data_IF_442187402645
#
_entry.id   IF_442187402645
#
_cell.length_a   1.000
_cell.length_b   1.000
_cell.length_c   1.000
_cell.angle_alpha   90.00
_cell.angle_beta   90.00
_cell.angle_gamma   90.00
#
_symmetry.space_group_name_H-M   'P 1'
#
loop_
_entity.id
_entity.type
_entity.pdbx_description
1 polymer ?
#
# COMPACT_ATOMS: atom_id res chain seq x y z
N UNK A 1 16.26 -7.59 34.87
CA UNK A 1 16.22 -6.12 34.41
C UNK A 1 16.70 -5.87 33.23
N UNK A 2 16.20 -5.27 32.00
CA UNK A 2 16.46 -5.51 30.84
C UNK A 2 16.31 -6.89 29.93
N UNK A 3 15.07 -7.20 29.50
CA UNK A 3 14.85 -8.44 28.00
C UNK A 3 15.80 -7.69 27.15
N UNK A 4 16.57 -8.40 26.63
CA UNK A 4 17.68 -8.08 25.53
C UNK A 4 17.17 -8.57 24.77
N UNK A 5 15.83 -9.30 24.01
CA UNK A 5 15.79 -10.27 23.30
C UNK A 5 14.06 -10.00 22.39
N UNK A 6 13.73 -8.92 22.78
CA UNK A 6 11.92 -8.69 22.08
C UNK A 6 12.42 -7.41 20.85
N UNK A 7 13.73 -7.26 19.90
CA UNK A 7 13.99 -6.25 19.36
C UNK A 7 13.83 -6.39 18.21
N UNK A 8 14.30 -7.70 18.20
CA UNK A 8 14.07 -8.59 17.04
C UNK A 8 12.46 -8.94 15.89
N UNK A 9 11.09 -9.18 17.13
CA UNK A 9 10.39 -9.54 17.49
C UNK A 9 9.71 -8.24 16.83
N UNK A 10 9.98 -7.67 15.35
CA UNK A 10 8.96 -6.90 14.81
C UNK A 10 8.01 -7.49 14.42
N UNK A 11 7.69 -8.56 13.72
CA UNK A 11 6.95 -9.34 13.09
C UNK A 11 5.51 -9.90 14.43
N UNK A 12 4.87 -10.48 13.58
CA UNK A 12 3.63 -11.27 14.31
C UNK A 12 4.30 -12.76 14.76
N UNK A 13 3.89 -13.36 15.49
CA UNK A 13 4.17 -14.41 16.17
C UNK A 13 3.52 -15.48 15.11
N UNK A 14 3.98 -16.35 14.71
CA UNK A 14 3.92 -17.82 13.59
C UNK A 14 2.65 -18.35 14.71
N UNK A 15 1.64 -18.41 14.43
CA UNK A 15 0.87 -18.98 14.53
C UNK A 15 0.78 -20.67 14.05
N UNK A 16 0.50 -21.30 15.37
CA UNK A 16 0.44 -22.87 15.08
C UNK A 16 -0.69 -23.31 15.00
N UNK A 17 -2.04 -22.68 14.12
CA UNK A 17 -2.65 -23.62 13.66
C UNK A 17 -2.52 -23.03 12.20
N UNK A 18 -3.58 -24.14 11.24
CA UNK A 18 -3.37 -23.93 9.79
C UNK A 18 -3.92 -22.46 9.37
N UNK A 19 -4.82 -22.06 9.64
CA UNK A 19 -5.30 -20.88 9.62
C UNK A 19 -4.49 -19.27 9.92
N UNK A 20 -3.93 -19.49 11.10
CA UNK A 20 -2.45 -18.08 11.54
C UNK A 20 -1.52 -18.50 10.50
N UNK A 21 -1.26 -19.36 9.98
CA UNK A 21 -0.12 -19.77 8.95
C UNK A 21 -0.32 -18.61 8.08
N UNK A 22 -1.50 -19.00 7.34
CA UNK A 22 -2.00 -18.34 5.71
C UNK A 22 -2.19 -16.74 6.25
N UNK A 23 -3.05 -16.38 7.70
CA UNK A 23 -2.93 -14.59 7.91
C UNK A 23 -1.08 -14.24 7.94
N UNK A 24 -0.36 -14.84 8.93
CA UNK A 24 0.68 -14.70 8.68
C UNK A 24 1.22 -14.43 7.44
N UNK A 25 1.22 -15.18 6.50
CA UNK A 25 1.96 -15.07 4.98
C UNK A 25 1.30 -13.93 4.09
N UNK A 26 -0.09 -13.41 4.52
CA UNK A 26 -1.28 -12.43 4.18
C UNK A 26 -0.47 -11.23 5.01
N UNK A 27 -0.19 -11.07 5.75
CA UNK A 27 0.27 -9.87 6.46
C UNK A 27 1.85 -9.34 5.98
N UNK A 28 3.03 -10.53 5.79
CA UNK A 28 4.27 -10.40 5.51
C UNK A 28 3.98 -9.68 3.60
N UNK A 29 2.66 -10.03 2.85
CA UNK A 29 2.35 -10.21 1.83
C UNK A 29 2.13 -8.24 1.52
N UNK A 30 0.64 -8.12 2.43
CA UNK A 30 0.55 -7.03 2.31
C UNK A 30 1.75 -5.83 2.91
N UNK A 31 2.61 -6.27 3.87
CA UNK A 31 3.35 -5.30 4.61
C UNK A 31 4.27 -5.06 3.14
N UNK A 32 4.58 -6.05 2.66
CA UNK A 32 5.76 -5.49 1.45
C UNK A 32 5.15 -4.45 0.05
N UNK A 33 3.48 -5.26 0.13
CA UNK A 33 3.14 -4.08 -0.43
C UNK A 33 2.97 -2.24 -0.40
N UNK A 34 3.02 -2.50 0.88
CA UNK A 34 2.69 -1.13 1.81
C UNK A 34 4.61 -0.27 1.59
N UNK A 35 5.22 -1.69 1.89
CA UNK A 35 6.73 -0.54 1.47
C UNK A 35 6.99 -0.29 0.00
N UNK A 36 6.49 -1.33 -0.91
CA UNK A 36 6.60 -0.84 -2.26
C UNK A 36 6.51 0.66 -2.96
N UNK A 37 4.73 0.87 -2.25
CA UNK A 37 3.87 1.80 -2.30
C UNK A 37 4.55 3.17 -1.81
N UNK A 38 4.96 2.80 -0.61
CA UNK A 38 5.64 3.47 0.26
C UNK A 38 7.08 4.68 -0.92
N UNK A 39 7.75 3.12 -1.01
CA UNK A 39 9.22 3.90 -2.61
C UNK A 39 8.87 4.44 -3.23
N UNK A 40 7.19 3.94 -4.14
CA UNK A 40 7.43 4.94 -5.30
C UNK A 40 6.58 6.28 -5.07
N UNK A 41 5.92 6.43 -3.87
CA UNK A 41 5.54 7.65 -3.72
C UNK A 41 6.37 8.58 -2.89
N UNK A 42 7.40 8.39 -2.10
CA UNK A 42 8.62 8.88 -1.85
C UNK A 42 9.60 9.09 -2.96
N UNK A 43 9.73 8.21 -3.70
CA UNK A 43 10.53 8.51 -5.18
C UNK A 43 10.18 9.32 -6.18
N UNK A 44 8.37 9.65 -6.34
CA UNK A 44 7.60 11.23 -7.18
C UNK A 44 7.80 12.08 -5.99
N UNK A 45 7.65 12.12 -4.76
CA UNK A 45 7.66 13.56 -3.87
C UNK A 45 9.36 14.10 -4.33
N UNK A 46 10.54 13.19 -4.07
CA UNK A 46 12.01 13.84 -4.52
C UNK A 46 11.77 13.65 -5.90
N UNK A 47 11.75 12.86 -6.93
CA UNK A 47 11.59 13.93 -8.07
C UNK A 47 10.75 15.00 -8.43
N UNK A 48 9.68 15.11 -7.68
CA UNK A 48 8.74 16.46 -7.48
C UNK A 48 10.24 17.71 -7.18
N UNK A 49 10.68 17.05 -5.75
CA UNK A 49 11.62 18.67 -5.22
C UNK A 49 12.77 18.84 -6.32
N UNK A 50 13.28 17.54 -6.98
CA UNK A 50 14.27 17.65 -7.93
C UNK A 50 13.96 19.05 -9.21
N UNK A 51 12.89 18.20 -9.81
CA UNK A 51 12.34 19.17 -10.96
C UNK A 51 11.74 20.54 -10.86
N UNK A 52 10.61 20.65 -9.75
CA UNK A 52 10.34 21.84 -9.13
C UNK A 52 11.14 22.94 -8.69
N UNK A 53 12.71 21.97 -7.94
CA UNK A 53 13.07 23.25 -7.50
C UNK A 53 13.41 25.16 -8.00
N UNK A 54 13.38 25.42 -7.28
CA UNK A 54 13.21 27.26 -7.10
C UNK A 54 13.82 27.61 -8.41
N UNK A 55 14.86 27.31 -9.00
CA UNK A 55 15.74 27.76 -9.96
C UNK A 55 15.27 27.98 -11.38
N UNK A 56 14.49 27.18 -12.01
CA UNK A 56 13.47 27.19 -12.93
C UNK A 56 12.36 28.20 -13.48
N UNK A 57 12.00 29.76 -12.69
CA UNK A 57 10.96 30.50 -13.24
C UNK A 57 9.72 30.08 -14.41
N UNK A 58 9.31 28.80 -13.97
CA UNK A 58 8.20 28.13 -14.70
C UNK A 58 7.17 29.01 -13.95
N UNK A 59 6.18 29.50 -14.63
CA UNK A 59 5.24 30.08 -14.70
C UNK A 59 3.81 28.89 -14.10
N UNK A 60 3.47 28.91 -12.60
CA UNK A 60 2.90 28.28 -11.96
C UNK A 60 1.86 27.94 -13.00
N UNK A 61 1.40 26.70 -13.18
CA UNK A 61 0.79 26.29 -14.24
C UNK A 61 -0.75 26.32 -13.79
N UNK A 62 -1.70 27.26 -13.58
CA UNK A 62 -3.01 26.88 -13.44
C UNK A 62 -3.69 25.84 -13.97
N UNK A 63 -3.42 24.55 -12.95
CA UNK A 63 -4.14 23.02 -13.01
C UNK A 63 -4.79 23.41 -12.03
N UNK A 64 -5.74 24.28 -11.63
CA UNK A 64 -6.90 23.72 -10.09
C UNK A 64 -7.42 22.71 -10.20
N UNK A 65 -7.78 21.79 -10.83
CA UNK A 65 -8.61 20.76 -11.25
C UNK A 65 -8.48 19.53 -12.21
N UNK A 66 -7.61 18.59 -11.82
CA UNK A 66 -7.25 17.35 -13.07
C UNK A 66 -8.55 16.53 -12.46
N UNK A 67 -9.66 16.77 -12.88
CA UNK A 67 -10.88 15.76 -12.75
C UNK A 67 -10.61 14.47 -13.56
N UNK A 68 -9.66 14.05 -14.45
CA UNK A 68 -9.32 12.79 -14.98
C UNK A 68 -8.16 12.06 -13.70
N UNK A 69 -7.63 12.69 -13.30
CA UNK A 69 -6.75 11.99 -12.29
C UNK A 69 -7.95 11.68 -10.78
N UNK A 70 -8.58 12.69 -10.55
CA UNK A 70 -9.37 12.32 -9.37
C UNK A 70 -10.42 10.85 -10.07
N UNK A 71 -10.87 11.09 -11.36
CA UNK A 71 -11.72 9.70 -11.26
C UNK A 71 -11.49 8.43 -11.31
N UNK A 72 -9.85 8.56 -12.28
CA UNK A 72 -8.81 7.39 -12.18
C UNK A 72 -8.79 6.50 -11.18
N UNK A 73 -8.65 7.62 -9.65
CA UNK A 73 -8.02 7.13 -8.38
C UNK A 73 -9.75 6.50 -8.01
N UNK A 74 -10.78 6.63 -8.32
CA UNK A 74 -12.39 6.69 -7.52
C UNK A 74 -12.50 5.32 -8.39
N UNK A 75 -12.36 5.27 -9.33
CA UNK A 75 -12.44 4.02 -10.24
C UNK A 75 -11.65 2.52 -10.20
N UNK A 76 -10.06 3.13 -9.89
CA UNK A 76 -9.53 2.07 -10.00
C UNK A 76 -9.96 1.01 -8.69
N UNK A 77 -10.39 2.08 -7.64
CA UNK A 77 -10.36 1.19 -6.49
C UNK A 77 -11.69 0.53 -6.46
N UNK A 78 -12.40 0.66 -7.10
CA UNK A 78 -14.08 0.72 -7.07
C UNK A 78 -14.35 -0.57 -8.08
N UNK A 79 -13.47 -0.64 -9.23
CA UNK A 79 -12.81 -1.61 -10.37
C UNK A 79 -12.86 -3.19 -9.17
N UNK A 80 -11.22 -2.49 -8.00
CA UNK A 80 -10.12 -4.20 -7.65
C UNK A 80 -11.77 -4.53 -6.30
N UNK A 81 -12.53 -3.87 -6.12
CA UNK A 81 -13.05 -4.26 -5.09
C UNK A 81 -14.69 -5.18 -5.56
N UNK A 82 -14.87 -4.77 -6.52
CA UNK A 82 -15.63 -5.52 -7.55
C UNK A 82 -15.57 -6.47 -7.74
N UNK A 83 -14.22 -7.30 -8.79
CA UNK A 83 -13.29 -8.11 -8.88
C UNK A 83 -13.09 -8.72 -8.01
N UNK A 84 -12.40 -8.13 -6.93
CA UNK A 84 -12.00 -8.90 -5.61
C UNK A 84 -13.48 -9.50 -4.95
N UNK A 85 -14.01 -8.93 -4.91
CA UNK A 85 -15.40 -9.58 -3.80
C UNK A 85 -15.83 -11.15 -4.86
N UNK A 86 -15.94 -10.71 -6.05
CA UNK A 86 -16.07 -12.18 -6.79
C UNK A 86 -14.96 -13.37 -6.80
N UNK A 87 -14.33 -12.71 -6.66
CA UNK A 87 -12.98 -13.78 -6.03
C UNK A 87 -12.55 -14.46 -4.92
N UNK A 88 -12.99 -14.16 -3.60
CA UNK A 88 -12.98 -14.15 -2.22
C UNK A 88 -14.38 -14.82 -1.75
N UNK A 89 -14.93 -15.49 -2.32
CA UNK A 89 -16.28 -15.82 -2.11
C UNK A 89 -15.59 -17.57 -2.31
N UNK A 90 -14.84 -18.12 -2.27
CA UNK A 90 -15.30 -19.76 -2.83
C UNK A 90 -14.77 -20.17 -0.87
N UNK A 91 -14.35 -19.72 -0.28
CA UNK A 91 -13.63 -20.25 0.97
C UNK A 91 -14.35 -19.98 2.41
N UNK A 92 -15.50 -19.82 2.40
CA UNK A 92 -16.52 -19.94 2.94
C UNK A 92 -18.31 -20.63 2.83
N UNK A 93 -18.01 -21.40 1.85
CA UNK A 93 -19.62 -22.18 1.71
C UNK A 93 -19.34 -23.32 2.12
N UNK A 94 -18.27 -23.74 3.05
CA UNK A 94 -18.59 -25.45 3.72
C UNK A 94 -18.34 -24.90 5.09
N UNK A 95 -19.10 -23.97 5.72
CA UNK A 95 -19.54 -24.53 7.44
C UNK A 95 -20.89 -24.55 7.90
#
# INVERSE_FOLDING_TARGET
>A
MFSSADWLDVNMPVGVTDISQDVFGLHMLMFWIMVAIGVVVFGVLFYAMWKYRRSNNKKPAKFEENHKLEMAWTIVPTIILYYGSSSIQPAQKNV
#
